data_IF_646555800057
#
_entry.id   IF_646555800057
#
_cell.length_a   1.000
_cell.length_b   1.000
_cell.length_c   1.000
_cell.angle_alpha   90.00
_cell.angle_beta   90.00
_cell.angle_gamma   90.00
#
_symmetry.space_group_name_H-M   'P 1'
#
loop_
_entity.id
_entity.type
_entity.pdbx_description
1 polymer ?
#
# COMPACT_ATOMS: atom_id res chain seq x y z
N UNK A 1 13.14 32.94 32.27
CA UNK A 1 11.95 32.74 33.15
C UNK A 1 11.19 33.02 31.80
N UNK A 2 10.52 31.76 31.48
CA UNK A 2 9.74 31.80 29.99
C UNK A 2 10.34 30.56 29.05
N UNK A 3 10.41 29.79 29.14
CA UNK A 3 10.80 28.31 28.49
C UNK A 3 10.27 26.86 28.93
N UNK A 4 9.05 26.90 29.99
CA UNK A 4 8.99 25.71 30.91
C UNK A 4 7.34 25.70 30.03
N UNK A 5 6.64 26.48 29.53
CA UNK A 5 5.50 26.41 29.58
C UNK A 5 4.43 25.76 28.33
N UNK A 6 4.52 24.35 27.18
CA UNK A 6 4.00 24.18 26.24
C UNK A 6 4.06 22.76 26.18
N UNK A 7 4.36 21.61 27.38
CA UNK A 7 4.26 20.64 27.28
C UNK A 7 3.20 20.21 28.60
N UNK A 8 1.79 19.98 28.55
CA UNK A 8 0.99 19.31 29.27
C UNK A 8 -0.85 19.51 28.05
N UNK A 9 -0.66 18.90 27.50
CA UNK A 9 -2.45 18.72 26.93
C UNK A 9 -2.05 16.88 26.49
N UNK A 10 -0.92 16.04 26.81
CA UNK A 10 -2.04 14.65 26.54
C UNK A 10 -2.74 14.29 27.93
N UNK A 11 -3.50 14.47 28.93
CA UNK A 11 -4.41 14.38 29.96
C UNK A 11 -5.37 13.74 29.73
N UNK A 12 -5.95 12.66 28.65
CA UNK A 12 -6.85 12.15 28.57
C UNK A 12 -5.84 10.31 28.49
N UNK A 13 -6.18 9.46 30.03
CA UNK A 13 -5.73 8.34 29.69
C UNK A 13 -6.16 7.61 29.42
N UNK A 14 -5.52 7.05 28.77
CA UNK A 14 -6.37 5.59 27.99
C UNK A 14 -6.14 4.73 28.94
N UNK A 15 -7.80 4.31 29.62
CA UNK A 15 -7.83 3.17 30.38
C UNK A 15 -7.36 1.69 29.60
N UNK A 16 -6.41 1.45 29.40
CA UNK A 16 -5.80 -0.32 29.12
C UNK A 16 -6.75 -0.93 30.52
N UNK A 17 -8.09 -1.18 29.97
CA UNK A 17 -8.49 -2.17 31.08
C UNK A 17 -9.02 -3.28 30.13
N UNK A 18 -8.95 -3.64 29.00
CA UNK A 18 -9.38 -4.22 27.57
C UNK A 18 -8.26 -4.16 26.79
N UNK A 19 -8.47 -5.51 25.87
CA UNK A 19 -7.48 -5.70 24.51
C UNK A 19 -7.89 -4.57 23.50
N UNK A 20 -6.72 -4.05 23.40
CA UNK A 20 -7.24 -2.82 22.13
C UNK A 20 -7.90 -3.10 20.77
N UNK A 21 -8.67 -2.77 20.31
CA UNK A 21 -9.47 -2.84 19.20
C UNK A 21 -9.19 -1.46 18.17
N UNK A 22 -8.35 -2.38 17.16
CA UNK A 22 -8.09 -2.01 16.08
C UNK A 22 -8.94 -1.71 14.45
N UNK A 23 -9.60 -0.65 13.77
CA UNK A 23 -10.18 -0.89 12.35
C UNK A 23 -9.30 -0.67 11.64
N UNK A 24 -9.30 -1.98 10.87
CA UNK A 24 -7.97 -1.64 9.99
C UNK A 24 -8.89 -1.42 8.54
N UNK A 25 -8.61 -0.22 7.60
CA UNK A 25 -8.90 -0.23 5.83
C UNK A 25 -8.03 -1.29 5.28
N UNK A 26 -8.33 -1.74 4.00
CA UNK A 26 -7.03 -1.96 2.86
C UNK A 26 -7.57 -2.21 1.42
N UNK A 27 -6.56 -1.86 0.69
CA UNK A 27 -7.08 -2.24 -0.68
C UNK A 27 -6.90 -3.43 -1.46
N UNK A 28 -7.50 -4.14 -1.64
CA UNK A 28 -6.96 -5.69 -2.64
C UNK A 28 -6.81 -5.65 -3.60
N UNK A 29 -6.48 -4.85 -4.35
CA UNK A 29 -5.86 -4.71 -5.75
C UNK A 29 -4.52 -4.34 -6.19
N UNK A 30 -4.07 -3.45 -4.85
CA UNK A 30 -2.43 -3.38 -4.70
C UNK A 30 -1.45 -3.79 -3.81
N UNK A 31 -0.31 -3.09 -3.30
CA UNK A 31 0.65 -4.01 -2.82
C UNK A 31 0.33 -3.37 -1.76
N UNK A 32 -1.19 -2.30 -0.92
CA UNK A 32 -1.21 -2.25 0.23
C UNK A 32 -1.87 -3.59 0.84
N UNK A 33 -2.41 -4.68 0.01
CA UNK A 33 -3.07 -5.67 0.51
C UNK A 33 -1.89 -6.54 1.53
N UNK A 34 -0.71 -6.49 0.81
CA UNK A 34 0.41 -7.64 1.55
C UNK A 34 0.82 -6.53 2.25
N UNK A 35 0.70 -5.22 2.93
CA UNK A 35 0.92 -4.39 3.90
C UNK A 35 -0.27 -4.59 4.85
N UNK A 36 -0.86 -4.79 5.02
CA UNK A 36 -2.58 -5.10 5.49
C UNK A 36 -2.26 -6.36 6.10
N UNK A 37 -2.20 -7.27 5.11
CA UNK A 37 -1.40 -8.40 5.88
C UNK A 37 -0.42 -8.79 6.77
N UNK A 38 0.78 -7.88 6.64
CA UNK A 38 1.75 -8.29 7.63
C UNK A 38 1.71 -7.14 9.09
N UNK A 39 0.58 -6.15 8.72
CA UNK A 39 0.38 -5.33 9.69
C UNK A 39 -0.80 -6.20 10.55
N UNK A 40 -2.06 -7.08 10.02
CA UNK A 40 -3.12 -7.40 10.45
C UNK A 40 -2.25 -8.57 10.91
N UNK A 41 -2.08 -9.39 10.34
CA UNK A 41 -1.22 -10.35 11.41
C UNK A 41 -0.33 -10.15 12.56
N UNK A 42 0.96 -9.16 12.24
CA UNK A 42 1.68 -8.22 13.34
C UNK A 42 0.64 -7.93 14.47
N UNK A 43 -0.63 -7.41 14.31
CA UNK A 43 -1.53 -6.94 15.74
C UNK A 43 -1.85 -8.05 16.16
N UNK A 44 -3.20 -9.00 15.26
CA UNK A 44 -3.52 -9.86 16.01
C UNK A 44 -2.84 -10.94 16.66
N UNK A 45 -1.76 -11.16 16.20
CA UNK A 45 -0.12 -12.24 17.32
C UNK A 45 0.16 -11.22 18.51
N UNK A 46 0.04 -10.17 18.76
CA UNK A 46 -0.17 -9.28 20.00
C UNK A 46 -0.98 -9.30 20.58
N UNK A 47 -2.19 -10.12 20.56
CA UNK A 47 -3.10 -9.61 21.09
C UNK A 47 -4.35 -8.62 21.12
N UNK A 48 -4.15 -8.08 19.84
CA UNK A 48 -5.08 -6.84 19.59
C UNK A 48 -6.12 -7.27 18.70
N UNK A 49 -7.27 -7.05 19.40
CA UNK A 49 -8.14 -7.20 18.71
C UNK A 49 -8.66 -6.46 17.34
N UNK A 50 -8.72 -6.64 15.52
CA UNK A 50 -8.60 -6.40 14.56
C UNK A 50 -9.82 -6.90 13.88
N UNK A 51 -10.39 -5.25 13.49
CA UNK A 51 -11.51 -5.84 12.15
C UNK A 51 -10.57 -5.63 10.97
N UNK A 52 -10.44 -6.13 9.83
CA UNK A 52 -9.97 -5.91 8.85
C UNK A 52 -11.03 -5.47 7.62
N UNK A 53 -11.37 -4.13 6.80
CA UNK A 53 -12.29 -3.57 5.73
C UNK A 53 -11.61 -3.78 4.64
N UNK A 54 -12.44 -4.70 3.74
CA UNK A 54 -11.59 -4.59 2.58
C UNK A 54 -12.52 -3.71 1.38
N UNK A 55 -11.69 -2.78 0.26
CA UNK A 55 -11.94 -2.52 -0.89
C UNK A 55 -11.69 -2.73 -1.83
N UNK A 56 -12.24 -2.25 -2.98
CA UNK A 56 -12.06 -2.24 -4.26
C UNK A 56 -12.99 -3.96 -5.32
N UNK A 57 -12.28 -4.77 -4.99
CA UNK A 57 -12.84 -6.47 -5.51
C UNK A 57 -12.66 -6.96 -4.36
N UNK A 58 -13.79 -7.96 -4.18
CA UNK A 58 -13.72 -9.41 -3.20
C UNK A 58 -12.29 -9.82 -3.27
N UNK A 59 -11.69 -10.21 -2.47
CA UNK A 59 -10.65 -10.94 -2.57
C UNK A 59 -11.24 -12.25 -2.83
N UNK A 60 -10.45 -13.03 -3.74
CA UNK A 60 -10.24 -14.34 -4.06
C UNK A 60 -9.74 -15.16 -2.68
N UNK A 61 -10.41 -16.52 -2.70
CA UNK A 61 -9.98 -17.12 -1.33
C UNK A 61 -8.35 -17.59 -1.01
N UNK A 62 -7.82 -17.71 -2.23
CA UNK A 62 -6.43 -18.00 -2.20
C UNK A 62 -5.57 -16.40 -1.35
N UNK A 63 -6.18 -15.65 -1.39
CA UNK A 63 -6.10 -13.89 -1.54
C UNK A 63 -6.24 -14.01 0.28
N UNK A 64 -6.91 -14.51 0.24
CA UNK A 64 -7.44 -14.05 2.18
C UNK A 64 -6.95 -15.66 3.09
N UNK A 65 -6.44 -16.65 2.33
CA UNK A 65 -6.10 -17.96 3.16
C UNK A 65 -4.85 -17.80 4.07
N UNK A 66 -4.37 -16.39 4.27
CA UNK A 66 -3.50 -16.08 5.11
C UNK A 66 -4.29 -15.75 6.78
N UNK A 67 -5.19 -15.43 6.55
CA UNK A 67 -6.67 -15.35 7.54
C UNK A 67 -7.24 -16.58 8.63
N UNK A 68 -7.12 -17.63 7.74
CA UNK A 68 -7.47 -18.63 8.58
C UNK A 68 -7.11 -18.99 10.03
N UNK A 69 -5.37 -18.46 10.16
CA UNK A 69 -4.97 -19.17 11.00
C UNK A 69 -4.82 -17.90 12.12
N UNK A 70 -5.22 -16.50 11.71
CA UNK A 70 -5.57 -15.48 12.41
C UNK A 70 -7.09 -15.60 13.50
N UNK A 71 -6.86 -16.24 14.83
CA UNK A 71 -8.06 -16.38 15.47
C UNK A 71 -8.45 -15.44 15.85
N UNK A 72 -9.83 -14.16 15.83
CA UNK A 72 -10.32 -13.24 16.48
C UNK A 72 -10.04 -12.23 15.48
N UNK A 73 -9.67 -12.41 14.41
CA UNK A 73 -10.21 -11.59 13.18
C UNK A 73 -11.09 -11.43 12.83
N UNK A 74 -11.97 -10.31 12.76
CA UNK A 74 -13.08 -9.52 12.48
C UNK A 74 -13.02 -9.32 10.86
N UNK A 75 -13.49 -10.21 9.56
CA UNK A 75 -13.03 -9.72 8.08
C UNK A 75 -14.52 -9.05 7.42
N UNK A 76 -14.34 -7.84 7.23
CA UNK A 76 -15.38 -7.47 6.52
C UNK A 76 -15.89 -6.94 5.17
N UNK A 77 -15.36 -7.96 3.72
CA UNK A 77 -14.90 -7.34 2.83
C UNK A 77 -16.36 -6.45 2.21
N UNK A 78 -15.56 -5.97 1.13
CA UNK A 78 -16.78 -5.03 0.54
C UNK A 78 -16.34 -4.87 -0.71
N UNK A 79 -17.15 -4.61 -2.17
CA UNK A 79 -17.13 -3.92 -3.34
C UNK A 79 -16.53 -2.60 -3.96
N UNK A 80 -16.83 -1.74 -2.80
CA UNK A 80 -16.85 -0.32 -3.04
C UNK A 80 -15.33 0.43 -3.76
N UNK A 81 -15.45 0.76 -4.86
CA UNK A 81 -14.71 1.39 -5.34
C UNK A 81 -13.61 1.78 -4.86
N UNK A 82 -12.15 2.23 -4.97
CA UNK A 82 -10.76 2.67 -4.11
C UNK A 82 -10.73 4.13 -4.78
N UNK A 83 -10.77 5.13 -4.11
CA UNK A 83 -10.60 6.70 -4.30
C UNK A 83 -9.98 6.67 -5.51
N UNK A 84 -8.94 6.18 -6.34
CA UNK A 84 -8.22 6.12 -7.14
C UNK A 84 -8.79 5.55 -8.43
N UNK A 85 -10.26 4.58 -8.27
CA UNK A 85 -10.96 3.99 -9.59
C UNK A 85 -11.45 5.29 -10.56
N UNK A 86 -12.11 4.68 -11.42
CA UNK A 86 -13.34 5.67 -12.35
C UNK A 86 -14.84 5.39 -11.51
N UNK A 87 -15.31 6.45 -11.54
CA UNK A 87 -16.83 6.63 -10.72
C UNK A 87 -16.29 6.37 -9.71
N UNK A 88 -15.09 6.15 -8.48
CA UNK A 88 -15.58 6.35 -6.77
C UNK A 88 -15.80 7.64 -6.18
N UNK A 89 -16.03 8.93 -7.18
CA UNK A 89 -17.07 9.58 -6.46
C UNK A 89 -19.04 9.39 -6.28
N UNK A 90 -18.56 7.92 -6.90
CA UNK A 90 -20.17 8.10 -6.61
C UNK A 90 -20.30 7.44 -5.75
N UNK A 91 -19.49 5.76 -5.46
CA UNK A 91 -19.39 4.88 -4.28
C UNK A 91 -18.89 5.45 -2.68
N UNK A 92 -18.35 6.45 -2.76
CA UNK A 92 -17.69 7.25 -1.34
C UNK A 92 -18.64 7.11 -0.79
N UNK A 93 -19.99 8.43 -0.53
CA UNK A 93 -21.19 8.14 -0.25
C UNK A 93 -21.38 7.00 1.12
N UNK A 94 -21.12 6.01 0.16
CA UNK A 94 -22.02 5.02 0.77
C UNK A 94 -20.96 4.33 1.26
N UNK A 95 -19.89 4.12 1.12
CA UNK A 95 -18.91 3.43 1.69
C UNK A 95 -18.14 4.32 3.03
N UNK A 96 -18.60 5.32 2.87
CA UNK A 96 -18.15 6.29 4.01
C UNK A 96 -19.33 6.04 4.98
N UNK A 97 -20.72 5.82 4.89
CA UNK A 97 -21.72 5.61 5.91
C UNK A 97 -21.55 3.62 6.53
N UNK A 98 -21.21 3.35 5.68
CA UNK A 98 -21.10 1.90 5.78
C UNK A 98 -19.90 1.85 7.12
N UNK A 99 -18.36 2.20 6.83
CA UNK A 99 -18.11 3.29 7.99
C UNK A 99 -18.33 3.23 9.10
N UNK A 100 -19.18 4.09 8.82
CA UNK A 100 -19.45 5.20 10.30
C UNK A 100 -20.49 3.99 10.78
N UNK A 101 -21.17 3.60 10.12
CA UNK A 101 -22.19 2.38 11.02
C UNK A 101 -21.49 1.75 11.31
N UNK A 102 -20.64 0.80 11.08
CA UNK A 102 -19.13 -0.23 11.42
C UNK A 102 -18.61 0.55 13.01
N UNK A 103 -18.11 1.78 12.86
CA UNK A 103 -17.43 2.04 13.87
C UNK A 103 -18.21 2.60 14.95
N UNK A 104 -19.59 3.10 14.41
CA UNK A 104 -20.61 2.95 15.57
C UNK A 104 -20.68 1.58 16.59
N UNK A 105 -21.02 0.44 15.47
CA UNK A 105 -21.56 -0.79 16.40
C UNK A 105 -20.26 -1.39 16.81
N UNK A 106 -19.08 -1.00 16.47
CA UNK A 106 -17.87 -1.76 17.08
C UNK A 106 -17.15 -0.87 18.21
N UNK A 107 -17.18 -0.05 17.63
CA UNK A 107 -16.24 0.82 18.76
C UNK A 107 -14.75 0.74 18.91
N UNK A 108 -14.26 0.65 17.81
CA UNK A 108 -12.86 0.68 17.64
C UNK A 108 -12.21 1.59 18.55
N UNK A 109 -10.76 1.35 19.06
CA UNK A 109 -10.19 2.34 20.13
C UNK A 109 -9.57 3.65 18.87
N UNK A 110 -9.03 3.04 17.82
CA UNK A 110 -8.26 3.14 16.89
C UNK A 110 -8.94 2.86 15.68
N UNK A 111 -8.14 3.74 14.23
CA UNK A 111 -8.37 3.91 13.08
C UNK A 111 -7.51 3.47 12.27
N UNK A 112 -6.56 2.71 11.87
CA UNK A 112 -5.88 2.52 10.43
C UNK A 112 -6.57 2.61 8.95
N UNK A 113 -6.45 3.44 8.86
CA UNK A 113 -6.45 3.84 6.96
C UNK A 113 -5.84 3.58 6.23
N UNK A 114 -5.93 2.62 5.06
CA UNK A 114 -4.76 2.54 3.95
C UNK A 114 -5.54 3.31 3.15
N UNK A 115 -6.93 4.22 2.85
CA UNK A 115 -7.20 5.07 1.84
C UNK A 115 -7.28 6.20 2.77
N UNK A 116 -7.27 7.54 1.83
CA UNK A 116 -7.07 8.74 2.36
C UNK A 116 -8.28 9.51 2.56
N UNK A 117 -9.50 9.18 1.56
CA UNK A 117 -10.63 9.56 1.57
C UNK A 117 -11.38 9.61 2.73
N UNK A 118 -11.05 8.40 3.68
CA UNK A 118 -11.52 7.56 5.13
C UNK A 118 -10.81 8.81 6.18
N UNK A 119 -9.81 9.29 5.93
CA UNK A 119 -8.84 10.58 7.05
C UNK A 119 -10.07 11.10 6.86
N UNK A 120 -11.20 11.30 6.42
CA UNK A 120 -12.46 12.83 6.56
C UNK A 120 -13.56 12.28 7.30
N UNK A 121 -13.63 11.12 7.69
CA UNK A 121 -14.57 10.49 8.60
C UNK A 121 -15.90 11.48 9.55
N UNK A 122 -16.44 11.16 9.61
CA UNK A 122 -17.05 12.06 10.42
C UNK A 122 -17.78 11.18 12.02
N UNK A 123 -16.57 10.91 12.77
CA UNK A 123 -16.70 10.30 13.98
C UNK A 123 -14.98 10.62 14.77
N UNK A 124 -15.59 10.55 16.01
CA UNK A 124 -14.30 10.86 17.23
C UNK A 124 -13.30 10.06 17.54
N UNK A 125 -13.54 8.96 16.48
CA UNK A 125 -12.56 8.00 16.98
C UNK A 125 -10.98 8.00 16.40
N UNK A 126 -9.94 8.34 16.84
CA UNK A 126 -8.33 8.68 16.48
C UNK A 126 -7.90 7.64 15.33
N UNK A 127 -7.57 8.33 14.32
CA UNK A 127 -7.10 7.86 13.45
C UNK A 127 -5.94 7.85 12.83
N UNK A 128 -5.03 6.92 12.24
CA UNK A 128 -4.13 7.27 11.35
C UNK A 128 -4.46 7.15 10.22
N UNK A 129 -3.32 7.99 8.93
CA UNK A 129 -3.49 7.19 7.49
C UNK A 129 -2.69 7.09 6.86
N UNK A 130 -2.37 6.21 6.42
CA UNK A 130 -0.97 5.53 5.68
C UNK A 130 -1.15 5.59 4.52
N UNK A 131 0.33 7.05 3.54
CA UNK A 131 0.42 7.28 2.60
C UNK A 131 1.26 6.51 1.72
N UNK A 132 0.83 5.67 1.05
CA UNK A 132 1.26 4.69 0.09
C UNK A 132 1.44 4.98 -0.94
N UNK A 133 1.51 6.34 -1.50
CA UNK A 133 1.41 7.00 -2.72
C UNK A 133 -0.08 6.91 -3.07
N UNK A 134 0.01 8.07 -4.52
CA UNK A 134 -1.25 8.39 -4.90
C UNK A 134 -1.35 8.75 -6.41
N UNK A 135 -2.12 9.15 -7.07
CA UNK A 135 -1.97 9.28 -8.29
C UNK A 135 -1.21 10.66 -9.15
N UNK A 136 -1.51 11.62 -7.84
CA UNK A 136 -0.88 12.84 -7.98
C UNK A 136 0.81 12.63 -7.54
N UNK A 137 1.10 11.73 -7.05
CA UNK A 137 2.59 11.83 -6.19
C UNK A 137 2.90 10.82 -7.38
N UNK A 138 2.38 9.63 -7.89
CA UNK A 138 2.76 8.62 -8.95
C UNK A 138 3.01 9.68 -10.62
N UNK A 139 2.07 10.29 -11.06
CA UNK A 139 2.05 11.42 -12.08
C UNK A 139 3.07 12.40 -12.48
N UNK A 140 3.88 13.13 -10.46
CA UNK A 140 4.89 13.66 -10.83
C UNK A 140 6.44 12.95 -10.56
N UNK A 141 6.42 11.96 -10.34
CA UNK A 141 7.27 10.91 -10.12
C UNK A 141 7.45 10.77 -11.62
N UNK A 142 7.19 10.07 -12.43
CA UNK A 142 6.47 9.33 -13.54
C UNK A 142 6.42 10.16 -14.73
N UNK A 143 6.20 11.70 -14.78
CA UNK A 143 6.06 12.57 -15.61
C UNK A 143 6.41 13.83 -15.54
N UNK A 144 6.74 13.67 -14.62
CA UNK A 144 7.67 15.08 -14.25
C UNK A 144 6.95 16.38 -14.32
N UNK A 145 5.48 16.36 -13.94
CA UNK A 145 4.31 17.55 -14.14
C UNK A 145 3.77 17.13 -13.33
N UNK A 146 2.63 17.88 -13.21
CA UNK A 146 1.32 17.56 -12.77
C UNK A 146 0.29 17.16 -13.87
N UNK A 147 -0.89 16.51 -13.21
CA UNK A 147 -1.70 15.78 -14.00
C UNK A 147 -2.48 16.88 -14.75
N UNK A 148 -3.30 16.56 -15.39
CA UNK A 148 -4.25 17.60 -16.50
C UNK A 148 -5.26 17.45 -16.22
N UNK A 149 -5.75 19.14 -15.89
CA UNK A 149 -6.68 19.43 -14.97
C UNK A 149 -7.97 18.54 -15.59
N UNK A 150 -8.71 17.96 -14.86
CA UNK A 150 -9.63 17.57 -15.12
C UNK A 150 -10.50 17.41 -14.13
N UNK A 151 -11.95 17.37 -14.43
CA UNK A 151 -12.70 17.06 -12.69
C UNK A 151 -12.68 16.21 -11.85
N UNK A 152 -12.59 14.93 -12.73
CA UNK A 152 -12.11 13.96 -11.61
C UNK A 152 -11.22 13.99 -11.00
N UNK A 153 -10.41 14.33 -11.55
CA UNK A 153 -8.50 14.72 -10.94
C UNK A 153 -9.26 15.88 -9.94
N UNK A 154 -9.93 17.09 -10.12
CA UNK A 154 -10.09 17.67 -9.00
C UNK A 154 -10.84 17.54 -7.53
N UNK A 155 -11.95 16.28 -8.02
CA UNK A 155 -12.57 16.24 -6.95
C UNK A 155 -11.42 15.03 -6.34
N UNK A 156 -10.74 13.91 -6.89
CA UNK A 156 -9.62 13.10 -6.22
C UNK A 156 -8.54 14.07 -5.20
N UNK A 157 -7.99 14.90 -5.71
CA UNK A 157 -7.24 15.95 -5.32
C UNK A 157 -7.69 16.50 -4.03
N UNK A 158 -9.28 16.61 -3.89
CA UNK A 158 -9.75 17.31 -2.85
C UNK A 158 -9.91 16.26 -1.62
N UNK A 159 -10.56 15.40 -2.44
CA UNK A 159 -11.11 13.81 -1.27
C UNK A 159 -9.39 13.60 -0.37
N UNK A 160 -8.83 13.40 -1.39
CA UNK A 160 -7.49 12.84 -0.63
C UNK A 160 -6.66 14.67 0.41
N UNK A 161 -6.74 15.39 0.09
CA UNK A 161 -6.44 16.56 0.67
C UNK A 161 -7.21 16.63 2.23
N UNK A 162 -8.86 16.54 2.00
CA UNK A 162 -9.30 16.38 3.16
C UNK A 162 -9.27 15.20 3.81
N UNK A 163 -8.69 14.18 3.76
CA UNK A 163 -8.32 12.85 4.29
C UNK A 163 -6.68 13.27 5.09
N UNK A 164 -6.15 13.67 4.31
CA UNK A 164 -4.68 13.94 5.00
C UNK A 164 -4.74 15.08 6.31
N UNK A 165 -5.41 16.18 6.05
CA UNK A 165 -5.38 17.20 6.94
C UNK A 165 -7.44 17.08 7.82
N UNK A 166 -7.51 16.07 8.20
CA UNK A 166 -8.74 15.58 8.72
C UNK A 166 -7.80 14.31 9.85
N UNK A 167 -7.05 13.88 9.52
CA UNK A 167 -6.51 12.66 10.13
C UNK A 167 -5.63 12.99 11.69
N UNK A 168 -5.35 12.75 12.32
CA UNK A 168 -4.73 12.42 13.28
C UNK A 168 -3.03 12.48 13.47
N UNK A 169 -3.00 11.25 12.67
CA UNK A 169 -1.36 11.38 12.16
C UNK A 169 -1.44 10.95 10.53
N UNK A 170 -0.46 10.75 9.82
CA UNK A 170 -0.03 10.80 8.59
C UNK A 170 0.96 9.43 8.56
N UNK A 171 1.28 8.66 8.66
CA UNK A 171 2.49 7.64 8.02
C UNK A 171 2.67 7.18 6.81
N UNK A 172 3.86 7.59 6.64
CA UNK A 172 4.30 7.49 5.08
C UNK A 172 5.48 5.91 5.37
N UNK A 173 5.58 5.44 4.52
CA UNK A 173 6.58 4.53 4.63
C UNK A 173 8.37 4.71 4.08
N UNK A 174 8.21 5.86 3.81
CA UNK A 174 9.52 6.73 3.62
C UNK A 174 9.24 7.79 3.99
N UNK A 175 10.65 8.70 3.64
CA UNK A 175 10.93 9.87 4.20
C UNK A 175 10.50 10.88 2.54
N UNK A 176 11.12 10.02 1.87
CA UNK A 176 10.62 10.49 0.29
C UNK A 176 9.45 10.85 0.00
N UNK A 177 8.21 9.40 0.29
CA UNK A 177 7.16 9.61 0.24
C UNK A 177 6.15 10.25 0.98
N UNK A 178 6.90 10.73 2.41
CA UNK A 178 5.88 11.80 3.07
C UNK A 178 6.44 13.17 2.40
N UNK A 179 7.80 13.68 1.92
CA UNK A 179 7.70 14.69 1.04
C UNK A 179 7.12 14.97 -0.23
N UNK A 180 7.22 13.74 -0.34
CA UNK A 180 6.26 13.90 -1.97
C UNK A 180 4.73 14.15 -1.73
N UNK A 181 4.31 13.33 -0.32
CA UNK A 181 2.98 14.05 -0.27
C UNK A 181 2.28 15.17 0.87
N UNK A 182 3.67 15.80 1.36
CA UNK A 182 3.42 17.60 1.74
C UNK A 182 3.56 18.04 0.72
N UNK A 183 4.61 17.90 -0.35
CA UNK A 183 4.67 18.90 -1.39
C UNK A 183 3.44 18.91 -2.69
N UNK A 184 2.70 17.86 -2.63
CA UNK A 184 2.19 17.93 -3.44
C UNK A 184 1.20 18.10 -3.13
N UNK A 185 0.25 18.02 -1.82
CA UNK A 185 -0.93 18.44 -1.15
C UNK A 185 -0.50 19.86 0.01
N UNK A 186 -0.20 18.92 1.11
CA UNK A 186 0.26 19.81 2.33
C UNK A 186 0.39 19.28 3.55
N UNK A 187 1.14 20.06 4.30
CA UNK A 187 1.79 19.19 5.20
C UNK A 187 0.89 18.84 6.33
N UNK A 188 0.56 17.38 6.65
CA UNK A 188 -0.14 16.93 7.86
C UNK A 188 0.33 17.77 9.05
N UNK A 189 -0.78 17.92 9.81
CA UNK A 189 -0.78 18.27 11.66
C UNK A 189 0.57 17.64 12.42
N UNK A 190 0.44 16.00 12.12
CA UNK A 190 1.26 15.28 12.80
C UNK A 190 1.62 14.30 11.63
N UNK A 191 2.94 13.59 11.36
CA UNK A 191 3.44 12.83 10.26
C UNK A 191 4.82 12.09 10.76
N UNK A 192 4.85 10.94 10.78
CA UNK A 192 6.24 10.23 10.74
C UNK A 192 6.03 8.66 9.83
N UNK A 193 7.62 9.02 9.66
CA UNK A 193 8.11 7.94 8.82
C UNK A 193 8.03 6.65 9.51
N UNK A 194 6.96 5.43 8.95
CA UNK A 194 7.70 4.10 9.39
C UNK A 194 7.70 3.15 8.24
N UNK A 195 9.06 2.66 8.34
CA UNK A 195 9.26 1.95 7.27
C UNK A 195 8.30 0.37 7.67
N UNK A 196 7.92 -0.09 6.52
CA UNK A 196 6.94 -1.29 6.16
C UNK A 196 7.73 -2.02 6.45
N UNK A 197 8.02 -3.41 6.83
CA UNK A 197 7.94 -4.55 7.74
C UNK A 197 7.50 -5.84 6.82
N UNK A 198 8.45 -6.93 6.55
CA UNK A 198 8.10 -8.30 6.26
C UNK A 198 8.47 -9.13 7.31
N UNK A 199 7.63 -10.23 7.39
CA UNK A 199 7.94 -10.98 8.77
C UNK A 199 9.37 -12.14 8.24
N UNK A 200 10.25 -11.82 8.90
CA UNK A 200 11.58 -12.72 8.34
C UNK A 200 11.35 -14.10 8.46
N UNK A 201 10.55 -14.65 8.98
CA UNK A 201 10.15 -16.37 8.41
C UNK A 201 10.14 -16.92 7.24
N UNK A 202 9.79 -15.89 6.33
CA UNK A 202 9.30 -16.13 4.94
C UNK A 202 10.47 -15.93 4.11
N UNK A 203 11.86 -15.46 4.91
CA UNK A 203 12.92 -15.34 4.07
C UNK A 203 14.26 -15.84 4.75
N UNK A 204 14.35 -16.74 4.79
CA UNK A 204 15.34 -18.07 5.48
C UNK A 204 17.02 -17.21 4.55
N UNK A 205 17.63 -16.54 5.17
CA UNK A 205 18.87 -15.86 4.70
C UNK A 205 19.78 -17.15 4.24
N UNK A 206 19.82 -18.53 4.73
CA UNK A 206 20.96 -19.89 4.99
C UNK A 206 20.23 -20.73 3.65
N UNK A 207 19.41 -20.11 2.49
CA UNK A 207 19.50 -21.34 1.25
C UNK A 207 20.37 -20.52 0.55
N UNK A 208 21.10 -21.64 -0.27
CA UNK A 208 21.68 -21.10 -1.27
C UNK A 208 20.96 -20.54 -2.19
N UNK A 209 21.86 -19.92 -3.12
CA UNK A 209 21.52 -18.37 -3.91
C UNK A 209 21.48 -18.70 -5.33
N UNK A 210 20.65 -18.83 -6.62
CA UNK A 210 20.99 -19.05 -7.86
C UNK A 210 21.92 -17.83 -7.80
N UNK A 211 22.63 -17.74 -8.74
CA UNK A 211 23.71 -16.51 -9.40
C UNK A 211 22.85 -15.88 -10.66
N UNK A 212 22.01 -14.82 -10.33
CA UNK A 212 21.10 -14.09 -11.49
C UNK A 212 20.76 -12.83 -10.92
N UNK A 213 20.81 -12.11 -11.66
CA UNK A 213 19.73 -10.62 -11.13
C UNK A 213 17.82 -11.38 -11.25
N UNK A 214 17.36 -11.13 -10.09
CA UNK A 214 16.02 -11.29 -10.00
C UNK A 214 15.03 -9.56 -9.91
N UNK A 215 13.95 -9.54 -10.52
CA UNK A 215 13.59 -8.41 -10.92
C UNK A 215 11.88 -9.06 -10.45
N UNK A 216 11.23 -8.57 -9.88
CA UNK A 216 10.12 -8.72 -9.02
C UNK A 216 8.69 -7.70 -9.05
N UNK A 217 7.82 -7.60 -9.58
CA UNK A 217 7.14 -6.48 -8.99
C UNK A 217 5.40 -6.68 -10.43
N UNK A 218 4.92 -6.03 -10.14
CA UNK A 218 3.18 -5.76 -10.83
C UNK A 218 3.83 -4.88 -12.17
N UNK A 219 3.82 -5.57 -13.99
CA UNK A 219 4.71 -4.64 -14.49
C UNK A 219 3.57 -3.76 -15.01
N UNK A 220 2.80 -3.13 -14.89
CA UNK A 220 1.59 -2.17 -14.36
C UNK A 220 1.28 -0.76 -15.30
N UNK A 221 3.12 -0.46 -15.25
CA UNK A 221 3.09 0.92 -15.69
C UNK A 221 5.09 1.54 -15.69
N UNK A 222 5.68 2.71 -15.83
CA UNK A 222 6.56 3.45 -16.50
C UNK A 222 7.00 3.15 -15.25
N UNK A 223 6.43 3.33 -13.60
CA UNK A 223 7.23 4.04 -12.30
C UNK A 223 8.41 2.69 -12.64
N UNK A 224 8.17 1.25 -12.56
CA UNK A 224 8.81 -0.31 -12.29
C UNK A 224 10.11 0.08 -12.88
N UNK A 225 10.00 0.52 -14.18
CA UNK A 225 11.60 0.93 -14.91
C UNK A 225 11.99 -0.39 -15.26
N UNK A 226 11.42 -1.22 -15.87
CA UNK A 226 12.03 -2.78 -15.70
C UNK A 226 12.85 -3.00 -17.09
N UNK A 227 12.27 -2.24 -17.85
CA UNK A 227 13.09 -1.63 -19.12
C UNK A 227 14.49 -1.54 -19.24
N UNK A 228 14.90 -0.87 -17.98
CA UNK A 228 16.55 -0.04 -17.88
C UNK A 228 17.20 -1.91 -17.71
N UNK A 229 16.72 -2.49 -17.16
CA UNK A 229 17.18 -3.94 -17.24
C UNK A 229 17.24 -4.31 -18.57
N UNK A 230 16.81 -4.49 -19.38
CA UNK A 230 16.79 -5.13 -20.90
C UNK A 230 17.77 -4.12 -21.91
N UNK A 231 18.16 -2.62 -21.25
CA UNK A 231 18.79 -2.15 -22.05
C UNK A 231 20.73 -2.32 -22.13
N UNK A 232 21.32 -2.94 -21.42
CA UNK A 232 22.10 -3.34 -21.23
C UNK A 232 22.64 -4.94 -20.97
N UNK A 233 23.68 -5.55 -21.31
CA UNK A 233 24.02 -6.67 -21.40
C UNK A 233 24.66 -6.66 -19.95
N UNK A 234 24.39 -7.83 -19.06
CA UNK A 234 24.51 -7.96 -17.63
C UNK A 234 26.08 -8.97 -17.57
N UNK A 235 26.45 -9.26 -16.73
CA UNK A 235 27.46 -10.24 -16.21
C UNK A 235 26.74 -11.48 -16.10
N UNK A 236 25.52 -11.09 -15.55
CA UNK A 236 24.72 -12.53 -15.39
C UNK A 236 23.27 -12.59 -15.60
N UNK A 237 23.15 -13.98 -15.30
CA UNK A 237 21.37 -13.77 -16.42
C UNK A 237 20.21 -12.76 -15.29
N UNK A 238 19.05 -12.48 -16.08
CA UNK A 238 18.76 -11.49 -15.86
C UNK A 238 16.86 -12.21 -15.73
N UNK A 239 16.31 -12.76 -14.72
CA UNK A 239 15.18 -13.17 -14.57
C UNK A 239 14.40 -11.77 -13.97
N UNK A 240 13.00 -11.36 -15.09
CA UNK A 240 12.04 -10.92 -14.45
C UNK A 240 10.91 -11.67 -14.21
N UNK A 241 10.13 -10.69 -13.28
CA UNK A 241 8.74 -11.88 -12.86
C UNK A 241 7.69 -10.58 -12.56
N UNK A 242 6.50 -11.04 -13.28
CA UNK A 242 5.36 -10.02 -13.47
C UNK A 242 4.18 -10.78 -13.14
N UNK A 243 3.82 -10.47 -12.02
CA UNK A 243 2.35 -10.42 -11.94
C UNK A 243 0.77 -10.48 -12.81
N UNK A 244 0.14 -11.02 -13.37
CA UNK A 244 -0.67 -10.57 -14.58
C UNK A 244 -1.77 -9.73 -13.69
N UNK A 245 -2.19 -8.40 -14.73
CA UNK A 245 -3.48 -8.29 -14.28
C UNK A 245 -4.80 -8.44 -13.99
N UNK A 246 -5.96 -8.49 -12.78
CA UNK A 246 -7.39 -8.20 -13.26
C UNK A 246 -7.49 -6.92 -13.06
N UNK A 247 -7.31 -5.81 -13.75
CA UNK A 247 -8.06 -4.44 -14.14
C UNK A 247 -7.29 -4.18 -15.37
N UNK A 248 -8.80 -4.06 -16.63
CA UNK A 248 -8.17 -3.37 -17.49
C UNK A 248 -7.54 -2.08 -17.61
N UNK A 249 -6.36 -1.64 -18.25
CA UNK A 249 -5.87 -0.67 -18.10
C UNK A 249 -5.82 0.08 -19.57
N UNK A 250 -5.92 1.22 -20.11
CA UNK A 250 -6.16 1.87 -21.05
C UNK A 250 -4.72 1.25 -21.89
N UNK A 251 -5.09 0.99 -22.88
CA UNK A 251 -3.80 0.72 -23.57
C UNK A 251 -2.38 1.86 -23.18
N UNK A 252 -1.73 1.61 -22.43
CA UNK A 252 -0.13 2.62 -22.68
C UNK A 252 0.42 1.37 -23.56
N UNK A 253 0.89 1.23 -24.35
CA UNK A 253 1.86 0.23 -25.15
C UNK A 253 3.05 -0.02 -24.53
N UNK A 254 2.89 -0.84 -23.27
CA UNK A 254 4.61 -1.56 -23.46
C UNK A 254 4.34 -2.05 -24.88
N UNK A 255 5.35 -1.30 -25.59
CA UNK A 255 5.83 -1.68 -27.05
C UNK A 255 6.49 -3.16 -26.80
N UNK A 256 5.21 -3.93 -27.14
CA UNK A 256 5.25 -5.23 -27.29
C UNK A 256 6.38 -6.14 -28.81
N UNK A 257 7.01 -5.47 -28.71
CA UNK A 257 7.83 -5.60 -30.19
C UNK A 257 9.04 -6.10 -29.49
N UNK A 258 9.34 -6.77 -28.60
CA UNK A 258 11.09 -7.24 -28.60
C UNK A 258 11.17 -8.90 -28.04
N UNK A 259 10.79 -9.84 -29.16
CA UNK A 259 11.77 -10.79 -29.22
C UNK A 259 13.00 -10.53 -29.42
N UNK A 260 13.82 -10.44 -28.23
CA UNK A 260 15.00 -10.32 -28.84
C UNK A 260 15.53 -11.82 -28.19
N UNK A 261 15.98 -13.00 -28.74
CA UNK A 261 17.02 -13.72 -29.09
C UNK A 261 18.31 -13.27 -29.65
N UNK A 262 19.01 -12.17 -28.64
CA UNK A 262 20.27 -12.53 -28.77
C UNK A 262 20.83 -13.75 -27.98
N UNK A 263 21.40 -14.38 -28.91
CA UNK A 263 22.46 -15.43 -28.44
C UNK A 263 23.67 -15.28 -27.45
N UNK A 264 23.47 -14.42 -26.68
CA UNK A 264 24.35 -14.15 -25.72
C UNK A 264 23.99 -13.00 -24.20
N UNK A 265 22.29 -13.02 -24.22
CA UNK A 265 21.87 -12.54 -22.95
C UNK A 265 20.67 -13.26 -22.78
N UNK A 266 20.87 -14.10 -21.27
CA UNK A 266 19.59 -14.70 -20.65
C UNK A 266 18.68 -13.56 -19.95
N UNK A 267 17.98 -12.71 -20.96
CA UNK A 267 16.92 -12.18 -20.41
C UNK A 267 15.73 -13.39 -20.36
N UNK A 268 15.03 -13.73 -18.93
CA UNK A 268 13.89 -14.68 -18.90
C UNK A 268 12.80 -13.40 -18.47
N UNK A 269 11.44 -13.49 -19.22
CA UNK A 269 10.42 -13.13 -18.60
C UNK A 269 9.12 -14.34 -17.93
N UNK A 270 9.19 -14.34 -16.67
CA UNK A 270 7.80 -14.95 -16.14
C UNK A 270 6.93 -14.26 -15.61
N UNK A 271 5.91 -15.32 -16.25
CA UNK A 271 4.27 -14.92 -15.69
C UNK A 271 3.98 -14.70 -13.95
N UNK A 272 2.87 -14.37 -13.58
CA UNK A 272 2.41 -14.87 -12.13
C UNK A 272 3.20 -15.77 -11.92
N UNK A 273 3.28 -15.55 -10.39
CA UNK A 273 3.53 -16.73 -9.14
C UNK A 273 2.93 -16.66 -8.27
N UNK A 274 2.87 -17.98 -7.47
CA UNK A 274 2.29 -17.98 -6.00
C UNK A 274 3.26 -17.30 -4.84
N UNK A 275 3.00 -16.63 -3.70
CA UNK A 275 3.37 -16.62 -3.07
C UNK A 275 4.51 -17.32 -2.16
N UNK A 276 4.47 -19.04 -2.43
CA UNK A 276 5.21 -19.89 -2.41
C UNK A 276 6.18 -20.04 -3.52
N UNK A 277 6.05 -19.94 -5.09
CA UNK A 277 6.89 -19.54 -5.76
C UNK A 277 7.53 -18.18 -5.52
N UNK A 278 7.05 -17.25 -5.16
CA UNK A 278 8.02 -16.13 -4.43
C UNK A 278 8.90 -16.25 -3.38
N UNK A 279 8.65 -16.71 -2.88
CA UNK A 279 9.85 -17.33 -1.29
C UNK A 279 10.52 -18.28 -2.49
N UNK A 280 10.18 -19.11 -3.24
CA UNK A 280 11.50 -20.02 -3.65
C UNK A 280 12.35 -19.01 -4.48
N UNK A 281 11.67 -18.05 -5.28
CA UNK A 281 12.64 -16.95 -6.51
C UNK A 281 13.76 -16.09 -5.38
N UNK A 282 12.93 -15.13 -4.34
CA UNK A 282 13.91 -14.57 -3.54
C UNK A 282 15.03 -15.43 -2.73
N UNK A 283 15.23 -16.45 -2.87
CA UNK A 283 16.08 -17.61 -2.95
C UNK A 283 17.16 -17.10 -3.73
N UNK A 284 17.19 -16.00 -4.68
CA UNK A 284 17.81 -15.79 -5.71
C UNK A 284 18.82 -14.40 -5.20
N UNK A 285 19.86 -14.66 -5.67
CA UNK A 285 20.74 -13.15 -5.20
C UNK A 285 20.47 -11.27 -5.28
N UNK A 286 20.04 -10.98 -4.40
CA UNK A 286 19.22 -9.78 -4.29
C UNK A 286 20.73 -8.89 -4.48
N UNK A 287 21.27 -8.02 -5.71
CA UNK A 287 21.35 -6.87 -5.43
C UNK A 287 20.32 -5.59 -5.00
N UNK A 288 19.89 -5.20 -3.79
CA UNK A 288 19.09 -4.37 -3.36
C UNK A 288 19.18 -3.13 -4.18
N UNK A 289 18.33 -2.74 -5.06
CA UNK A 289 18.24 -1.10 -6.38
C UNK A 289 17.79 -1.12 -5.26
N UNK A 290 17.91 0.35 -4.38
CA UNK A 290 16.89 1.07 -4.21
C UNK A 290 16.03 1.66 -4.68
N UNK A 291 14.97 1.00 -4.18
CA UNK A 291 13.34 1.70 -5.07
C UNK A 291 13.46 2.57 -4.68
N UNK A 292 13.78 3.89 -4.95
CA UNK A 292 13.48 5.03 -4.72
C UNK A 292 11.61 5.04 -4.57
N UNK A 293 11.04 4.50 -4.73
CA UNK A 293 9.63 4.75 -4.82
C UNK A 293 8.89 3.52 -3.87
N UNK A 294 9.49 2.88 -2.51
CA UNK A 294 8.71 2.44 -1.70
C UNK A 294 8.77 3.18 -0.45
#
# INVERSE_FOLDING_TARGET
MDALQAETRFSHGFRFGGSVHVLVTADSLSGSWTYARELVTGLVTRGVRVTLVSFGQIPLPDQTSWMDHLHGLDYRPTAFRLEWMQEAEEDLPESSAFLVTLIKELRPDILHLNHFCYGNLPVDVPRVVMAHGDLVTWTHAVHDRAPRPARAFDWYRRTVLNGLMSADAVVAPSAWMLECISSCYARPRRSEVIYPGRNPIFFNPYVSKDDCVLAVGRLVDASKQVFLLTQQQHPLPVCIVGAEHTVPLPRIPIRADVRVAIEETSVAIRGPQTDAQWHALARSRFLPLRDCCQ
#
